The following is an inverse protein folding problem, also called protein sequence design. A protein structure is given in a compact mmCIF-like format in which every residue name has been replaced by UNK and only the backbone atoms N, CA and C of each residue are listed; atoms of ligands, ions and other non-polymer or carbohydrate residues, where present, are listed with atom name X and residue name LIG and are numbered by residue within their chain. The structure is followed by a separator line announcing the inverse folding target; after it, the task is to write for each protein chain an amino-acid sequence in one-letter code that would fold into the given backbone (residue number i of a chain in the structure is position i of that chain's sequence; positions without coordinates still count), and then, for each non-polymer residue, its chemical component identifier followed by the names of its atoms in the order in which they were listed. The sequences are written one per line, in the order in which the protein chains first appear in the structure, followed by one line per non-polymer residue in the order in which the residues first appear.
data_IF_792444177786
#
_entry.id   IF_792444177786
#
_cell.length_a   1.000
_cell.length_b   1.000
_cell.length_c   1.000
_cell.angle_alpha   90.00
_cell.angle_beta   90.00
_cell.angle_gamma   90.00
#
_symmetry.space_group_name_H-M   'P 1'
#
loop_
_entity.id
_entity.type
_entity.pdbx_description
1 polymer ?
#
# COMPACT_ATOMS: atom_id res chain seq x y z
N UNK A 1 -0.39 1.16 67.47
CA UNK A 1 0.31 2.00 68.27
C UNK A 1 0.95 2.59 68.11
N UNK A 2 0.84 3.83 68.98
CA UNK A 2 1.84 5.22 68.80
C UNK A 2 2.99 4.93 69.83
N UNK A 3 4.46 5.82 69.72
CA UNK A 3 4.58 7.12 69.41
C UNK A 3 5.70 7.29 68.88
N UNK A 4 5.77 8.44 67.77
CA UNK A 4 5.96 9.53 68.31
C UNK A 4 7.65 9.87 69.48
N UNK A 5 8.67 10.26 68.82
CA UNK A 5 9.48 11.78 69.89
C UNK A 5 10.12 12.52 69.10
N UNK A 6 10.26 13.77 68.81
CA UNK A 6 10.60 14.85 68.47
C UNK A 6 11.98 15.28 69.54
N UNK A 7 12.77 15.72 68.48
CA UNK A 7 13.85 16.45 69.54
C UNK A 7 14.41 17.67 68.65
N UNK A 8 14.29 18.58 68.62
CA UNK A 8 15.05 20.36 67.96
C UNK A 8 16.34 20.12 68.34
N UNK A 9 17.04 20.66 67.66
CA UNK A 9 18.38 21.85 68.09
C UNK A 9 18.41 22.92 66.87
N UNK A 10 17.92 24.12 67.23
CA UNK A 10 18.68 25.43 66.56
C UNK A 10 19.71 25.85 67.27
N UNK A 11 20.61 26.15 66.08
CA UNK A 11 21.70 26.54 66.54
C UNK A 11 21.91 28.18 65.49
N UNK A 12 22.03 29.62 66.36
CA UNK A 12 22.79 30.69 65.38
C UNK A 12 23.70 30.56 65.44
N UNK A 13 24.27 31.15 64.31
CA UNK A 13 25.63 31.85 63.89
C UNK A 13 25.74 32.79 63.07
N UNK A 14 26.10 34.03 63.45
CA UNK A 14 26.02 35.43 62.66
C UNK A 14 26.42 35.56 61.53
N UNK A 15 26.76 35.75 60.18
CA UNK A 15 27.29 36.92 59.73
C UNK A 15 28.13 36.57 58.73
N UNK A 16 27.58 37.15 58.02
CA UNK A 16 28.27 37.63 56.76
C UNK A 16 27.75 37.89 55.37
N UNK A 17 27.30 39.22 55.06
CA UNK A 17 26.78 39.77 53.76
C UNK A 17 28.15 39.60 52.59
N UNK A 18 27.65 38.53 51.65
CA UNK A 18 28.38 38.47 50.06
C UNK A 18 27.23 38.80 49.45
N UNK A 19 27.24 40.21 48.91
CA UNK A 19 26.09 40.67 47.25
C UNK A 19 26.25 39.02 46.06
N UNK A 20 24.85 38.14 46.20
CA UNK A 20 24.84 37.01 44.89
C UNK A 20 24.56 38.10 44.21
N UNK A 21 25.23 38.27 42.93
CA UNK A 21 24.29 38.92 41.85
C UNK A 21 23.85 37.24 41.41
N UNK A 22 22.66 37.40 40.97
CA UNK A 22 21.78 36.62 40.38
C UNK A 22 22.11 36.74 39.15
N UNK A 23 22.91 35.85 38.18
CA UNK A 23 22.57 36.05 36.78
C UNK A 23 21.29 35.46 36.28
N UNK A 24 20.59 35.86 35.46
CA UNK A 24 19.62 35.95 35.00
C UNK A 24 19.83 35.02 34.15
N UNK A 25 19.47 33.49 33.36
CA UNK A 25 19.74 32.78 32.40
C UNK A 25 19.58 33.76 31.08
N UNK A 26 19.90 34.33 30.26
CA UNK A 26 19.77 34.24 29.10
C UNK A 26 19.04 33.03 28.55
N UNK A 27 18.03 32.95 28.17
CA UNK A 27 17.00 32.18 27.25
C UNK A 27 17.58 32.78 25.58
N UNK A 28 18.43 31.58 25.62
CA UNK A 28 19.06 31.62 24.26
C UNK A 28 17.55 31.25 23.40
N UNK A 29 17.81 32.36 22.27
CA UNK A 29 16.49 32.52 21.32
C UNK A 29 16.94 31.65 20.39
N UNK A 30 15.81 30.58 20.49
CA UNK A 30 16.14 29.32 19.63
C UNK A 30 16.09 29.76 18.04
N UNK A 31 16.50 29.64 16.99
CA UNK A 31 17.13 30.34 15.56
C UNK A 31 16.06 30.17 15.07
N UNK A 32 15.52 30.39 13.83
CA UNK A 32 13.98 30.52 13.72
C UNK A 32 13.87 28.77 12.93
N UNK A 33 13.25 28.38 12.81
CA UNK A 33 12.84 27.28 12.32
C UNK A 33 13.15 27.43 11.14
N UNK A 34 14.23 26.75 10.87
CA UNK A 34 14.65 26.60 8.78
C UNK A 34 13.50 26.35 8.26
N UNK A 35 12.85 26.84 7.23
CA UNK A 35 12.07 26.76 6.31
C UNK A 35 12.28 25.13 5.78
N UNK A 36 11.48 24.22 5.57
CA UNK A 36 11.23 22.58 5.38
C UNK A 36 12.62 23.30 3.82
N UNK A 37 13.45 22.43 3.76
CA UNK A 37 14.23 22.45 2.48
C UNK A 37 13.69 22.35 1.58
N UNK A 38 13.55 23.12 0.73
CA UNK A 38 12.64 23.06 -1.02
C UNK A 38 13.06 21.63 -1.70
N UNK A 39 12.15 20.42 -1.99
CA UNK A 39 12.21 19.59 -2.46
C UNK A 39 12.91 19.43 -3.85
N UNK A 40 14.41 19.39 -3.74
CA UNK A 40 15.93 18.90 -5.19
C UNK A 40 14.64 19.07 -6.27
N UNK A 41 14.72 19.80 -6.66
CA UNK A 41 14.48 19.36 -8.49
C UNK A 41 14.01 17.63 -8.77
N UNK A 42 13.49 17.72 -8.99
CA UNK A 42 13.28 16.03 -10.13
C UNK A 42 13.92 16.34 -10.92
N UNK A 43 15.47 14.95 -10.71
CA UNK A 43 16.18 15.28 -11.38
C UNK A 43 16.08 14.57 -13.10
N UNK A 44 16.91 15.36 -13.88
CA UNK A 44 16.72 15.59 -14.99
C UNK A 44 16.64 14.25 -15.33
N UNK A 45 16.29 13.61 -16.39
CA UNK A 45 15.73 12.41 -17.05
C UNK A 45 18.02 12.04 -17.18
N UNK A 46 18.01 10.81 -16.68
CA UNK A 46 19.62 10.59 -16.62
C UNK A 46 19.51 10.60 -18.72
N UNK A 47 21.30 10.95 -19.10
CA UNK A 47 20.91 10.49 -20.26
C UNK A 47 21.59 9.68 -20.95
N UNK A 48 20.58 8.53 -21.57
CA UNK A 48 20.57 7.32 -22.45
C UNK A 48 22.26 7.30 -22.96
N UNK A 49 22.90 5.89 -22.07
CA UNK A 49 24.88 6.34 -22.91
C UNK A 49 24.66 5.95 -24.48
N UNK A 50 25.66 6.85 -24.71
CA UNK A 50 25.78 6.57 -26.49
C UNK A 50 25.43 4.87 -27.05
N UNK A 51 25.06 5.20 -28.20
CA UNK A 51 24.87 3.74 -28.69
C UNK A 51 23.56 2.84 -28.09
N UNK A 52 22.64 4.00 -26.95
CA UNK A 52 21.26 2.80 -26.47
C UNK A 52 20.30 2.99 -28.03
N UNK A 53 19.30 2.27 -28.42
CA UNK A 53 18.61 2.07 -29.35
C UNK A 53 17.53 2.66 -28.82
N UNK A 54 17.61 3.09 -27.64
CA UNK A 54 16.53 4.39 -27.02
C UNK A 54 16.84 5.75 -27.80
N UNK A 55 17.85 6.12 -28.58
CA UNK A 55 18.12 7.84 -28.47
C UNK A 55 17.04 8.21 -29.54
N UNK A 56 16.35 9.19 -29.37
CA UNK A 56 15.80 9.14 -30.17
C UNK A 56 14.12 8.84 -30.42
N UNK A 57 13.88 8.01 -29.59
CA UNK A 57 12.45 7.48 -29.15
C UNK A 57 12.13 8.28 -28.45
N UNK A 58 10.39 8.59 -28.32
CA UNK A 58 9.88 9.54 -27.15
C UNK A 58 9.59 8.82 -26.14
N UNK A 59 9.91 9.73 -25.22
CA UNK A 59 9.95 8.91 -23.95
C UNK A 59 8.53 8.92 -23.21
N UNK A 60 8.28 7.78 -23.34
CA UNK A 60 6.88 7.15 -22.41
C UNK A 60 5.79 6.94 -23.71
N UNK A 61 4.77 5.97 -22.70
CA UNK A 61 3.57 5.69 -24.08
C UNK A 61 2.64 6.58 -23.62
N UNK A 62 2.66 7.88 -23.99
CA UNK A 62 1.73 9.36 -23.84
C UNK A 62 0.08 8.78 -24.86
N UNK A 63 0.91 8.58 -25.55
CA UNK A 63 -0.47 8.08 -26.96
C UNK A 63 -1.11 7.02 -26.40
N UNK A 64 -0.63 5.71 -26.12
CA UNK A 64 -1.47 4.64 -25.53
C UNK A 64 -2.56 4.98 -24.11
N UNK A 65 -1.72 5.82 -23.32
CA UNK A 65 -2.61 6.40 -22.17
C UNK A 65 -3.73 7.14 -22.39
N UNK A 66 -3.80 7.65 -23.77
CA UNK A 66 -4.76 8.46 -23.97
C UNK A 66 -6.08 7.72 -25.36
N UNK A 67 -5.47 6.46 -25.44
CA UNK A 67 -6.65 5.83 -26.61
C UNK A 67 -7.71 4.78 -25.65
N UNK A 68 -7.07 4.69 -24.34
CA UNK A 68 -7.97 3.69 -23.48
C UNK A 68 -8.86 4.73 -22.72
N UNK A 69 -10.46 4.97 -23.17
CA UNK A 69 -11.12 5.26 -22.27
C UNK A 69 -11.38 4.87 -21.38
N UNK A 70 -11.26 5.55 -20.24
CA UNK A 70 -11.40 4.95 -18.64
C UNK A 70 -13.08 4.31 -18.72
N UNK A 71 -13.47 3.56 -18.84
CA UNK A 71 -14.71 2.89 -18.93
C UNK A 71 -15.76 2.97 -17.55
N UNK A 72 -16.72 3.49 -17.97
CA UNK A 72 -18.05 3.85 -16.60
C UNK A 72 -17.75 2.48 -15.46
N UNK A 73 -17.91 2.84 -14.23
CA UNK A 73 -18.04 2.11 -13.52
C UNK A 73 -19.00 0.99 -13.58
N UNK A 74 -18.75 -0.28 -13.89
CA UNK A 74 -19.27 -1.77 -13.92
C UNK A 74 -20.85 -1.44 -13.11
N UNK A 75 -22.08 -2.17 -13.85
CA UNK A 75 -23.46 -2.15 -12.71
C UNK A 75 -23.30 -3.70 -11.85
N UNK A 76 -23.30 -3.72 -10.49
CA UNK A 76 -23.13 -4.55 -9.99
C UNK A 76 -24.12 -5.15 -10.17
N UNK A 77 -23.34 -6.76 -10.57
CA UNK A 77 -24.16 -8.16 -10.87
C UNK A 77 -25.13 -8.56 -9.74
N UNK A 78 -26.31 -9.19 -10.07
CA UNK A 78 -27.36 -9.15 -8.72
C UNK A 78 -26.82 -10.76 -8.42
N UNK A 79 -27.22 -10.66 -6.74
CA UNK A 79 -26.15 -11.70 -6.58
C UNK A 79 -26.86 -13.57 -6.63
N UNK A 80 -27.87 -13.58 -6.80
CA UNK A 80 -28.44 -14.58 -7.64
C UNK A 80 -27.79 -14.93 -9.35
N UNK A 81 -27.21 -14.14 -9.93
CA UNK A 81 -26.25 -13.94 -11.49
C UNK A 81 -24.76 -14.22 -11.10
N UNK A 82 -24.61 -14.39 -9.89
CA UNK A 82 -23.01 -14.48 -9.49
C UNK A 82 -22.93 -16.36 -9.65
N UNK A 83 -21.45 -16.10 -10.59
CA UNK A 83 -21.19 -17.61 -10.90
C UNK A 83 -21.03 -18.63 -10.00
N UNK A 84 -21.26 -18.37 -8.60
CA UNK A 84 -20.67 -19.21 -7.74
C UNK A 84 -20.75 -20.51 -7.80
N UNK A 85 -21.52 -21.23 -8.29
CA UNK A 85 -21.64 -22.51 -8.61
C UNK A 85 -20.86 -23.43 -9.56
N UNK A 86 -19.88 -21.76 -10.68
CA UNK A 86 -18.93 -22.22 -11.69
C UNK A 86 -17.82 -22.38 -11.01
N UNK A 87 -18.00 -22.09 -9.19
CA UNK A 87 -16.24 -21.62 -8.87
C UNK A 87 -16.19 -23.65 -8.24
N UNK A 88 -14.73 -23.58 -8.67
CA UNK A 88 -14.19 -25.19 -8.49
C UNK A 88 -13.24 -24.77 -6.69
N UNK A 89 -13.80 -25.63 -5.78
CA UNK A 89 -13.31 -24.83 -4.28
C UNK A 89 -12.31 -26.33 -3.81
N UNK A 90 -11.18 -26.17 -3.29
CA UNK A 90 -10.93 -27.38 -2.76
C UNK A 90 -11.58 -28.07 -1.83
N UNK A 91 -11.21 -29.43 -1.37
CA UNK A 91 -12.28 -30.25 -0.57
C UNK A 91 -12.13 -29.26 1.02
N UNK A 92 -13.66 -29.42 1.51
CA UNK A 92 -13.92 -28.85 2.76
C UNK A 92 -13.64 -27.09 2.64
N UNK A 93 -14.10 -26.67 1.79
CA UNK A 93 -14.05 -25.32 1.18
C UNK A 93 -15.70 -24.78 0.89
N UNK A 94 -16.18 -24.31 1.24
CA UNK A 94 -17.50 -23.64 0.91
C UNK A 94 -17.24 -22.26 0.50
N UNK A 95 -18.03 -21.21 -0.26
CA UNK A 95 -18.79 -20.14 -0.86
C UNK A 95 -19.70 -19.60 -0.46
N UNK A 96 -19.81 -18.46 0.00
CA UNK A 96 -21.18 -17.60 -0.59
C UNK A 96 -21.25 -16.20 -0.52
N UNK A 97 -22.18 -15.65 -0.84
CA UNK A 97 -22.18 -14.39 -1.16
C UNK A 97 -22.32 -13.67 -0.05
N UNK A 98 -21.63 -12.60 0.40
CA UNK A 98 -21.14 -11.94 1.86
C UNK A 98 -22.20 -10.53 1.87
N UNK A 99 -21.97 -10.03 0.20
CA UNK A 99 -22.84 -8.65 -0.02
C UNK A 99 -22.71 -8.62 -1.15
N UNK A 100 -23.98 -7.67 -1.88
CA UNK A 100 -23.76 -7.31 -3.24
C UNK A 100 -24.61 -6.02 -3.54
N UNK A 101 -24.22 -5.61 -4.77
CA UNK A 101 -25.16 -4.15 -5.04
C UNK A 101 -23.58 -2.89 -4.87
N UNK A 102 -22.67 -3.09 -4.93
CA UNK A 102 -21.79 -2.45 -4.79
C UNK A 102 -20.79 -2.37 -5.95
N UNK A 103 -20.79 -1.41 -6.66
CA UNK A 103 -20.06 -0.93 -7.92
C UNK A 103 -18.37 -0.90 -7.80
N UNK A 104 -18.03 -1.47 -8.75
CA UNK A 104 -16.93 -1.59 -8.72
C UNK A 104 -15.81 -1.99 -7.72
N UNK A 105 -16.02 -2.98 -6.68
CA UNK A 105 -15.47 -2.65 -5.38
C UNK A 105 -13.64 -3.25 -5.41
N UNK A 106 -12.65 -3.04 -4.74
CA UNK A 106 -11.55 -3.03 -4.84
C UNK A 106 -10.90 -3.61 -3.17
N UNK A 107 -10.83 -2.70 -2.64
CA UNK A 107 -10.36 -3.29 -1.52
C UNK A 107 -11.06 -3.23 -0.30
N UNK A 108 -10.90 -4.31 0.38
CA UNK A 108 -11.77 -4.35 1.53
C UNK A 108 -10.78 -3.89 2.67
N UNK A 109 -11.69 -3.87 4.45
CA UNK A 109 -10.88 -3.68 5.73
C UNK A 109 -12.06 -4.27 6.36
N UNK A 110 -11.75 -4.66 7.52
CA UNK A 110 -12.54 -4.99 8.32
C UNK A 110 -12.28 -4.11 9.76
N UNK A 111 -13.15 -3.22 9.95
CA UNK A 111 -13.46 -2.75 11.25
C UNK A 111 -12.97 -3.49 12.67
N UNK A 112 -12.33 -3.38 13.86
CA UNK A 112 -12.71 -3.70 15.26
C UNK A 112 -14.02 -4.59 15.12
N UNK A 113 -15.13 -3.57 14.86
CA UNK A 113 -16.76 -4.21 15.29
C UNK A 113 -16.76 -5.07 14.40
N UNK A 114 -16.16 -5.47 13.31
CA UNK A 114 -16.64 -6.43 12.05
C UNK A 114 -17.51 -5.74 11.01
N UNK A 115 -17.21 -4.51 10.78
CA UNK A 115 -17.54 -3.57 9.90
C UNK A 115 -16.93 -3.84 8.68
N UNK A 116 -17.04 -4.29 7.62
CA UNK A 116 -16.42 -4.34 5.96
C UNK A 116 -16.03 -3.37 5.24
N UNK A 117 -15.52 -2.53 5.13
CA UNK A 117 -15.21 -1.09 4.60
C UNK A 117 -14.63 -1.57 3.20
N UNK A 118 -15.15 -0.68 2.28
CA UNK A 118 -15.21 -1.20 1.01
C UNK A 118 -14.79 -0.26 0.19
N UNK A 119 -13.90 0.28 -0.72
CA UNK A 119 -12.95 1.37 -1.46
C UNK A 119 -12.94 0.70 -2.87
N UNK A 120 -13.60 1.95 -3.60
CA UNK A 120 -13.92 1.86 -5.15
C UNK A 120 -12.61 2.77 -5.67
N UNK A 121 -12.28 1.87 -7.09
CA UNK A 121 -11.85 2.78 -8.08
C UNK A 121 -12.56 3.43 -8.90
N UNK A 122 -13.79 3.52 -9.62
CA UNK A 122 -14.21 3.99 -10.62
C UNK A 122 -15.87 4.85 -9.82
N UNK A 123 -16.02 3.93 -8.29
CA UNK A 123 -17.35 4.61 -7.87
C UNK A 123 -17.22 5.55 -6.79
N UNK A 124 -15.84 6.20 -7.04
CA UNK A 124 -15.89 7.20 -6.35
C UNK A 124 -16.24 7.43 -4.63
N UNK A 125 -16.42 6.42 -4.06
CA UNK A 125 -17.18 6.54 -2.72
C UNK A 125 -16.86 5.62 -2.11
N UNK A 126 -16.24 5.58 -0.65
CA UNK A 126 -16.18 4.26 0.24
C UNK A 126 -17.76 4.08 0.99
N UNK A 127 -17.90 2.35 0.83
CA UNK A 127 -18.72 2.24 1.54
C UNK A 127 -18.43 1.21 2.42
N UNK A 128 -19.18 0.84 3.57
CA UNK A 128 -19.37 0.21 5.20
C UNK A 128 -20.51 -0.96 4.59
N UNK A 129 -19.84 -2.47 4.62
CA UNK A 129 -21.31 -3.21 5.17
C UNK A 129 -20.79 -3.52 6.33
N UNK A 130 -22.17 -3.32 7.11
CA UNK A 130 -22.66 -3.90 8.30
C UNK A 130 -23.59 -4.79 8.19
N UNK A 131 -23.04 -5.88 8.90
CA UNK A 131 -24.31 -7.02 9.67
C UNK A 131 -25.27 -7.22 11.22
N UNK A 132 -26.46 -7.03 10.91
CA UNK A 132 -26.94 -6.56 12.04
C UNK A 132 -28.24 -7.36 11.83
N UNK A 133 -28.72 -8.35 12.85
CA UNK A 133 -29.63 -9.03 13.19
C UNK A 133 -30.03 -10.23 11.69
N UNK A 134 -29.20 -10.38 11.27
CA UNK A 134 -29.14 -11.36 10.22
C UNK A 134 -29.32 -10.56 8.74
N UNK A 135 -29.57 -9.30 9.07
CA UNK A 135 -29.56 -8.12 7.64
C UNK A 135 -28.38 -7.66 7.42
N UNK A 136 -28.17 -7.67 6.21
CA UNK A 136 -26.81 -6.48 5.47
C UNK A 136 -27.28 -5.19 5.26
N UNK A 137 -26.99 -4.11 5.38
CA UNK A 137 -26.77 -2.79 5.60
C UNK A 137 -25.71 -2.20 4.70
N UNK A 138 -26.15 -1.49 3.51
CA UNK A 138 -24.68 -0.82 2.92
C UNK A 138 -24.75 0.76 3.30
N UNK A 139 -23.94 1.06 4.08
CA UNK A 139 -23.63 3.04 4.17
C UNK A 139 -22.78 3.44 3.59
N UNK A 140 -22.52 4.45 2.94
CA UNK A 140 -21.66 5.50 2.24
C UNK A 140 -21.14 5.96 3.90
N UNK A 141 -19.91 5.86 3.04
CA UNK A 141 -18.85 6.36 4.26
C UNK A 141 -17.89 7.64 4.16
N UNK A 142 -17.95 7.86 2.70
CA UNK A 142 -17.04 8.93 2.13
C UNK A 142 -17.78 9.25 0.22
N UNK A 143 -17.90 10.10 -0.13
CA UNK A 143 -18.26 10.35 -1.52
C UNK A 143 -17.77 11.53 -1.92
N UNK A 144 -17.60 11.89 -3.41
CA UNK A 144 -16.90 12.85 -4.47
C UNK A 144 -15.51 12.55 -4.06
N UNK A 145 -14.78 11.41 -3.66
CA UNK A 145 -13.20 10.73 -3.02
C UNK A 145 -13.19 10.75 -4.99
N UNK A 146 -11.84 10.50 -5.28
CA UNK A 146 -10.98 10.62 -6.73
C UNK A 146 -10.43 9.30 -6.54
N UNK A 147 -10.62 7.81 -6.72
CA UNK A 147 -10.23 6.67 -6.90
C UNK A 147 -10.00 6.33 -6.02
N UNK A 148 -10.89 6.53 -4.60
CA UNK A 148 -10.88 5.61 -3.02
C UNK A 148 -10.26 4.25 -2.87
N UNK A 149 -9.33 3.44 -4.00
CA UNK A 149 -9.08 2.56 -4.04
C UNK A 149 -8.49 1.98 -2.95
N UNK A 150 -7.65 2.07 -1.93
CA UNK A 150 -6.75 1.83 -1.18
C UNK A 150 -7.71 2.00 0.03
N UNK A 151 -7.52 1.21 1.24
CA UNK A 151 -8.05 1.52 2.21
C UNK A 151 -7.25 0.58 3.85
N UNK A 152 -7.05 1.18 4.44
CA UNK A 152 -6.54 0.38 5.61
C UNK A 152 -7.15 0.90 7.01
N UNK A 153 -7.46 0.49 7.73
CA UNK A 153 -7.82 0.36 9.47
C UNK A 153 -6.99 0.02 10.75
N UNK A 154 -6.76 1.17 11.15
CA UNK A 154 -5.95 1.12 12.65
C UNK A 154 -6.56 1.64 13.67
N UNK A 155 -7.16 0.59 14.64
CA UNK A 155 -7.55 1.24 16.21
C UNK A 155 -8.86 2.44 15.94
N UNK A 156 -9.97 1.98 15.26
CA UNK A 156 -11.10 2.77 14.87
C UNK A 156 -10.20 4.00 14.27
N UNK A 157 -9.53 4.10 13.23
CA UNK A 157 -9.26 5.53 12.03
C UNK A 157 -9.69 4.41 10.85
N UNK A 158 -10.13 5.15 9.48
CA UNK A 158 -10.09 4.25 8.47
C UNK A 158 -9.07 5.50 7.56
N UNK A 159 -8.17 4.84 6.83
CA UNK A 159 -7.24 5.64 6.27
C UNK A 159 -7.49 5.25 4.89
N UNK A 160 -7.88 6.30 4.22
CA UNK A 160 -8.45 6.09 2.50
C UNK A 160 -7.63 6.43 1.78
N UNK A 161 -6.76 6.02 0.44
CA UNK A 161 -6.18 5.98 -0.42
C UNK A 161 -6.87 6.25 -1.85
N UNK A 162 -6.76 7.74 -2.15
CA UNK A 162 -6.79 8.22 -3.44
C UNK A 162 -6.44 8.43 -4.49
N UNK A 163 -5.86 8.24 -5.71
CA UNK A 163 -5.13 8.97 -6.53
C UNK A 163 -3.84 9.51 -6.39
N UNK A 164 -3.91 10.94 -5.75
CA UNK A 164 -2.88 11.35 -5.46
C UNK A 164 -2.68 12.13 -4.02
N UNK A 165 -3.82 11.65 -3.09
CA UNK A 165 -3.43 11.93 -1.61
C UNK A 165 -4.21 10.51 -0.80
N UNK A 166 -3.70 10.30 0.48
CA UNK A 166 -4.16 9.60 1.34
C UNK A 166 -4.91 10.85 2.79
N UNK A 167 -6.19 10.43 2.78
CA UNK A 167 -6.98 10.75 3.74
C UNK A 167 -7.50 10.08 5.11
N UNK A 168 -7.58 10.77 6.06
CA UNK A 168 -8.26 9.44 7.17
C UNK A 168 -9.91 10.28 8.06
N UNK A 169 -10.14 8.81 8.77
CA UNK A 169 -11.54 9.29 9.55
C UNK A 169 -11.26 8.42 10.41
N UNK A 170 -11.17 9.25 12.03
CA UNK A 170 -11.61 9.13 13.08
C UNK A 170 -12.19 8.38 13.45
N UNK A 171 -12.53 7.56 14.52
CA UNK A 171 -13.45 6.75 15.14
C UNK A 171 -14.60 6.39 14.20
N UNK A 172 -14.31 6.22 12.76
CA UNK A 172 -15.57 5.79 11.84
C UNK A 172 -16.86 4.68 12.08
N UNK A 173 -16.26 4.09 13.01
CA UNK A 173 -17.44 2.58 13.38
C UNK A 173 -18.25 3.45 14.24
N UNK A 174 -17.87 4.27 15.49
CA UNK A 174 -19.16 4.91 16.10
C UNK A 174 -20.12 6.16 15.45
N UNK A 175 -19.50 6.51 13.65
CA UNK A 175 -20.45 7.24 13.47
C UNK A 175 -20.83 6.81 11.45
N UNK A 176 -20.80 5.51 11.62
CA UNK A 176 -21.19 5.02 9.99
C UNK A 176 -22.35 5.72 9.70
N UNK A 177 -23.47 6.29 10.96
CA UNK A 177 -24.48 6.78 10.23
C UNK A 177 -24.47 8.53 9.86
N UNK A 178 -23.63 9.24 10.11
CA UNK A 178 -22.88 10.46 10.17
C UNK A 178 -21.52 10.39 10.12
N UNK A 179 -20.83 10.00 9.09
CA UNK A 179 -19.37 9.92 9.00
C UNK A 179 -18.93 11.41 9.03
N UNK A 180 -17.52 11.18 9.19
CA UNK A 180 -16.74 13.11 9.26
C UNK A 180 -16.04 12.58 8.04
N UNK A 181 -15.79 14.51 7.53
CA UNK A 181 -15.09 14.22 6.17
C UNK A 181 -14.07 13.81 6.32
N UNK A 182 -13.63 13.21 5.05
CA UNK A 182 -12.24 12.57 5.47
C UNK A 182 -10.91 14.04 5.01
N UNK A 183 -10.08 13.69 6.48
CA UNK A 183 -9.23 14.57 6.54
C UNK A 183 -7.99 14.28 6.00
N UNK A 184 -7.28 15.18 4.77
CA UNK A 184 -5.95 14.79 4.00
C UNK A 184 -5.11 15.13 5.34
N UNK A 185 -4.22 13.74 4.77
CA UNK A 185 -3.01 13.88 5.94
C UNK A 185 -1.82 13.80 5.18
N UNK A 186 -1.97 13.23 3.41
CA UNK A 186 -0.45 13.05 2.68
C UNK A 186 -1.04 13.39 1.37
N UNK A 187 -0.40 14.25 0.63
CA UNK A 187 -0.68 14.66 -0.62
C UNK A 187 0.68 14.57 -1.76
N UNK A 188 1.65 14.29 -1.13
CA UNK A 188 2.63 14.12 -1.83
C UNK A 188 3.13 13.28 -2.87
N UNK A 189 1.79 12.85 -4.05
CA UNK A 189 1.62 11.27 -4.82
C UNK A 189 1.72 11.96 -6.37
N UNK A 190 1.77 11.28 -6.92
CA UNK A 190 1.74 11.25 -8.54
C UNK A 190 0.19 11.51 -8.97
N UNK A 191 0.08 11.86 -9.93
CA UNK A 191 -1.58 12.19 -10.41
C UNK A 191 -1.43 11.41 -11.47
N UNK A 192 -0.68 10.65 -12.03
CA UNK A 192 -1.09 9.51 -12.98
C UNK A 192 -2.03 8.57 -13.01
N UNK A 193 -2.71 8.42 -13.87
CA UNK A 193 -4.04 7.62 -13.74
C UNK A 193 -3.35 6.00 -14.09
N UNK A 194 -2.47 5.94 -14.97
CA UNK A 194 -2.07 4.85 -14.77
C UNK A 194 -0.73 4.16 -13.70
N UNK A 195 -1.30 3.07 -13.84
CA UNK A 195 -1.24 2.23 -11.88
C UNK A 195 -1.53 2.91 -10.72
N UNK A 196 -2.13 4.19 -10.93
CA UNK A 196 -2.37 5.21 -10.05
C UNK A 196 -3.15 4.99 -8.94
N UNK A 197 -4.06 3.95 -8.92
CA UNK A 197 -4.75 3.83 -7.60
C UNK A 197 -4.08 3.00 -6.66
N UNK A 198 -3.88 3.32 -5.48
CA UNK A 198 -2.82 3.22 -4.48
C UNK A 198 -3.36 1.95 -3.59
N UNK A 199 -2.54 0.84 -3.15
CA UNK A 199 -3.32 0.13 -2.27
C UNK A 199 -2.00 0.54 -1.17
N UNK A 200 -3.03 0.43 0.05
CA UNK A 200 -2.74 0.63 1.22
C UNK A 200 -2.59 -0.25 2.39
N UNK A 201 -1.98 -0.49 3.55
CA UNK A 201 -1.82 -1.09 4.37
C UNK A 201 -1.23 -0.67 5.90
N UNK A 202 -1.66 -1.14 6.77
CA UNK A 202 -0.57 -0.47 7.66
C UNK A 202 0.61 -2.02 8.22
N UNK A 203 1.64 -1.97 8.46
CA UNK A 203 2.95 -2.47 8.77
C UNK A 203 2.56 -2.97 10.10
N UNK A 204 3.72 -3.96 10.38
CA UNK A 204 3.73 -4.48 11.91
C UNK A 204 5.01 -3.27 12.87
N UNK A 205 5.13 -1.97 11.91
CA UNK A 205 5.69 -1.11 12.42
C UNK A 205 4.68 0.14 13.24
N UNK A 206 3.36 -0.27 12.40
CA UNK A 206 2.54 1.09 13.05
C UNK A 206 2.44 1.99 12.21
N UNK A 207 3.25 1.65 10.66
CA UNK A 207 3.65 2.77 9.51
C UNK A 207 2.44 2.33 9.07
N UNK A 208 1.75 3.27 7.77
CA UNK A 208 0.80 3.14 6.26
C UNK A 208 2.13 3.51 5.41
N UNK A 209 1.73 2.28 4.52
CA UNK A 209 2.70 1.59 3.46
C UNK A 209 1.92 2.01 2.12
N UNK A 210 2.38 2.21 1.17
CA UNK A 210 1.82 2.53 0.27
C UNK A 210 2.54 2.07 -1.15
N UNK A 211 2.11 1.97 -2.23
CA UNK A 211 2.68 1.79 -3.44
C UNK A 211 2.21 3.30 -4.51
N UNK A 212 3.62 3.40 -5.45
CA UNK A 212 3.04 4.31 -6.42
C UNK A 212 3.97 3.42 -7.48
N UNK A 213 2.95 3.24 -8.58
CA UNK A 213 3.22 2.54 -9.47
C UNK A 213 3.74 3.07 -10.48
N UNK A 214 4.40 3.13 -11.52
CA UNK A 214 5.11 3.60 -12.96
C UNK A 214 3.67 3.93 -13.67
N UNK A 215 4.19 5.05 -14.29
CA UNK A 215 3.21 5.83 -15.12
C UNK A 215 2.63 5.39 -16.35
N UNK A 216 3.19 4.35 -16.88
CA UNK A 216 2.84 3.78 -17.94
C UNK A 216 3.13 2.44 -18.34
N UNK A 217 3.10 1.29 -19.30
CA UNK A 217 3.25 0.17 -19.24
C UNK A 217 5.04 -0.15 -18.86
N UNK A 218 5.65 0.82 -19.76
CA UNK A 218 7.08 0.45 -18.98
C UNK A 218 8.16 1.25 -19.49
N UNK A 219 8.03 2.13 -18.99
CA UNK A 219 8.86 3.94 -18.53
C UNK A 219 9.72 4.28 -18.02
N UNK A 220 11.00 5.25 -18.38
CA UNK A 220 11.69 5.80 -17.16
C UNK A 220 11.07 6.30 -17.14
N UNK A 221 10.86 6.40 -15.56
CA UNK A 221 10.13 7.49 -14.97
C UNK A 221 10.79 8.47 -13.50
N UNK A 222 10.28 8.95 -12.94
CA UNK A 222 11.18 9.98 -11.89
C UNK A 222 11.15 9.03 -10.73
N UNK A 223 12.07 9.83 -10.04
CA UNK A 223 12.29 8.91 -8.73
C UNK A 223 11.04 8.52 -7.51
N UNK A 224 9.88 9.49 -7.98
CA UNK A 224 8.46 9.58 -7.55
C UNK A 224 7.62 8.23 -7.54
N UNK A 225 8.04 7.55 -8.61
CA UNK A 225 7.05 6.58 -9.08
C UNK A 225 7.89 5.07 -8.99
N UNK A 226 7.49 4.09 -9.14
CA UNK A 226 7.67 2.55 -9.41
C UNK A 226 8.41 2.31 -7.79
N UNK A 227 7.78 2.55 -6.82
CA UNK A 227 8.32 2.19 -5.30
C UNK A 227 6.91 1.79 -4.15
N UNK A 228 7.32 1.66 -3.36
CA UNK A 228 6.93 1.21 -1.90
C UNK A 228 7.15 2.09 -1.42
N UNK A 229 6.09 2.88 -0.64
CA UNK A 229 6.60 4.21 0.54
C UNK A 229 6.13 3.26 2.05
N UNK A 230 6.68 3.62 3.03
CA UNK A 230 6.09 4.21 3.96
C UNK A 230 5.94 5.47 4.73
N UNK A 231 4.93 5.91 5.68
CA UNK A 231 4.33 7.11 6.11
C UNK A 231 4.40 6.64 7.81
N UNK A 232 4.22 8.18 8.52
CA UNK A 232 3.71 7.51 9.67
C UNK A 232 2.63 8.36 9.77
N UNK A 233 1.24 7.45 10.57
CA UNK A 233 0.09 7.44 10.54
C UNK A 233 -0.50 8.93 10.49
N UNK A 234 0.18 9.88 10.89
CA UNK A 234 -0.23 11.64 10.63
C UNK A 234 0.60 11.78 9.52
N UNK A 235 1.16 11.07 8.41
CA UNK A 235 1.30 11.37 7.15
C UNK A 235 2.72 11.75 6.98
N UNK A 236 3.38 11.95 8.08
CA UNK A 236 4.68 12.98 8.16
C UNK A 236 5.89 11.00 7.94
N UNK A 237 7.44 11.67 7.76
CA UNK A 237 8.28 10.59 7.94
C UNK A 237 8.03 9.33 6.32
N UNK A 238 7.78 10.44 5.30
CA UNK A 238 8.18 9.44 4.04
C UNK A 238 9.51 8.88 3.98
N UNK A 239 9.49 7.04 3.67
CA UNK A 239 10.57 6.60 3.65
C UNK A 239 10.23 5.76 2.34
N UNK A 240 11.65 5.36 1.64
CA UNK A 240 10.91 4.26 0.13
C UNK A 240 11.47 3.07 0.84
N UNK A 241 10.80 2.04 0.85
CA UNK A 241 10.80 0.79 1.27
C UNK A 241 10.88 -0.20 0.07
N UNK A 242 10.76 -0.14 -1.24
CA UNK A 242 10.83 -0.72 -2.38
C UNK A 242 11.32 0.23 -3.58
N UNK A 243 12.73 -0.42 -4.77
CA UNK A 243 12.40 0.54 -6.28
C UNK A 243 12.45 -0.52 -6.84
N UNK A 244 11.74 -0.15 -8.07
CA UNK A 244 12.09 -0.85 -9.41
C UNK A 244 10.77 -1.41 -9.15
N UNK A 245 9.79 -1.12 -8.44
CA UNK A 245 8.61 -1.68 -8.58
C UNK A 245 7.44 -1.51 -9.56
N UNK A 246 7.20 -2.04 -11.08
CA UNK A 246 6.33 -1.84 -11.70
C UNK A 246 4.75 -1.27 -11.11
N UNK A 247 4.02 -2.04 -10.60
CA UNK A 247 2.88 -1.84 -10.28
C UNK A 247 2.29 -3.12 -9.12
N UNK A 248 2.52 -3.15 -8.11
CA UNK A 248 2.34 -4.01 -7.08
C UNK A 248 0.65 -3.51 -6.22
N UNK A 249 -0.39 -4.08 -6.47
CA UNK A 249 -1.79 -4.05 -6.39
C UNK A 249 -1.70 -4.87 -4.92
N UNK A 250 -0.95 -5.42 -4.32
CA UNK A 250 -1.35 -5.73 -3.03
C UNK A 250 0.10 -6.45 -2.04
N UNK A 251 0.38 -6.09 -1.02
CA UNK A 251 1.23 -6.91 -0.06
C UNK A 251 1.12 -7.16 1.39
N UNK A 252 1.24 -7.73 1.64
CA UNK A 252 1.32 -8.68 3.02
C UNK A 252 2.18 -8.80 3.58
N UNK A 253 2.28 -8.79 5.29
CA UNK A 253 3.74 -9.35 5.81
C UNK A 253 3.71 -11.02 6.66
N UNK A 254 4.74 -11.82 6.01
CA UNK A 254 4.89 -12.94 6.70
C UNK A 254 4.43 -13.09 8.41
N UNK A 255 3.82 -13.40 8.85
CA UNK A 255 3.36 -13.60 9.95
C UNK A 255 4.81 -13.90 11.23
N UNK A 256 5.88 -15.05 10.46
CA UNK A 256 6.29 -15.51 11.14
C UNK A 256 8.05 -14.48 11.19
N UNK A 257 8.39 -14.19 10.09
CA UNK A 257 9.57 -12.96 10.31
C UNK A 257 9.42 -11.97 9.76
N UNK A 258 8.59 -11.41 9.81
CA UNK A 258 7.48 -9.80 9.58
C UNK A 258 8.00 -8.74 8.01
N UNK A 259 8.21 -9.63 7.29
CA UNK A 259 9.28 -9.43 5.85
C UNK A 259 7.95 -9.22 5.22
N UNK A 260 8.02 -8.22 4.57
CA UNK A 260 7.33 -7.59 3.58
C UNK A 260 7.27 -8.45 2.42
N UNK A 261 6.14 -8.64 2.16
CA UNK A 261 5.97 -9.58 0.44
C UNK A 261 5.13 -8.79 -0.25
N UNK A 262 5.01 -8.44 -1.61
CA UNK A 262 4.42 -7.87 -2.72
C UNK A 262 3.88 -8.72 -3.93
N UNK A 263 2.57 -8.60 -4.54
CA UNK A 263 2.69 -8.86 -6.26
C UNK A 263 3.55 -7.79 -6.81
N UNK A 264 3.75 -8.12 -8.06
CA UNK A 264 4.16 -7.13 -8.66
C UNK A 264 3.94 -7.76 -10.57
N UNK A 265 3.03 -6.66 -11.52
CA UNK A 265 2.60 -7.01 -12.22
C UNK A 265 3.49 -6.67 -13.31
N UNK A 266 4.17 -7.52 -14.21
CA UNK A 266 5.09 -6.98 -15.10
C UNK A 266 4.59 -6.33 -16.50
N UNK A 267 5.58 -5.69 -16.80
CA UNK A 267 5.35 -5.38 -18.21
C UNK A 267 4.35 -5.95 -19.82
N UNK A 268 3.39 -5.27 -20.45
CA UNK A 268 2.71 -6.11 -21.48
C UNK A 268 3.44 -6.13 -22.86
N UNK A 269 3.24 -6.58 -23.82
CA UNK A 269 3.52 -6.18 -25.20
C UNK A 269 5.16 -6.69 -25.63
N UNK A 270 5.77 -7.47 -24.83
CA UNK A 270 6.99 -8.18 -24.76
C UNK A 270 6.50 -9.70 -25.23
N UNK A 271 5.82 -10.35 -25.18
CA UNK A 271 5.63 -11.84 -25.55
C UNK A 271 4.16 -12.36 -25.15
N UNK A 272 3.69 -13.33 -25.26
CA UNK A 272 2.75 -13.89 -24.39
C UNK A 272 3.03 -14.77 -23.56
N UNK A 273 4.46 -15.21 -23.66
CA UNK A 273 4.91 -16.24 -22.33
C UNK A 273 6.17 -15.28 -21.53
N UNK A 274 6.14 -13.97 -21.93
CA UNK A 274 7.36 -13.19 -20.95
C UNK A 274 6.60 -11.76 -20.98
N UNK A 275 7.19 -10.72 -20.07
CA UNK A 275 7.54 -11.44 -18.77
C UNK A 275 6.38 -11.95 -17.75
N UNK A 276 6.89 -12.79 -17.38
CA UNK A 276 5.96 -13.28 -15.97
C UNK A 276 5.81 -12.69 -14.72
N UNK A 277 4.49 -12.78 -14.12
CA UNK A 277 4.72 -11.90 -12.91
C UNK A 277 5.15 -12.49 -11.74
N UNK A 278 4.88 -11.00 -10.87
CA UNK A 278 6.02 -12.06 -9.53
C UNK A 278 5.68 -11.47 -8.59
N UNK A 279 6.50 -12.04 -7.38
CA UNK A 279 6.05 -12.31 -6.31
C UNK A 279 7.60 -11.96 -5.53
N UNK A 280 7.42 -10.90 -4.66
CA UNK A 280 8.61 -10.50 -4.25
C UNK A 280 8.73 -10.31 -3.01
N UNK A 281 9.79 -9.87 -2.49
CA UNK A 281 10.36 -10.18 -0.73
C UNK A 281 11.13 -9.15 -0.51
N UNK A 282 10.70 -7.99 0.71
CA UNK A 282 11.70 -6.93 0.73
C UNK A 282 12.46 -7.84 2.23
N UNK A 283 13.72 -7.52 1.95
CA UNK A 283 14.64 -8.28 2.81
C UNK A 283 15.58 -6.83 3.80
N UNK A 284 15.56 -5.54 2.92
CA UNK A 284 16.12 -4.41 3.21
C UNK A 284 15.74 -3.35 2.63
N UNK A 285 15.66 -2.23 3.28
CA UNK A 285 14.60 -1.49 2.69
C UNK A 285 15.56 -0.36 1.69
N UNK A 286 15.11 0.33 0.33
CA UNK A 286 15.76 0.83 -0.78
C UNK A 286 15.93 -0.56 -1.44
N UNK A 287 15.66 -1.32 -1.41
CA UNK A 287 16.19 -2.52 -2.67
C UNK A 287 15.40 -2.49 -3.64
N UNK A 288 16.20 -2.55 -5.10
CA UNK A 288 15.63 -2.29 -6.67
C UNK A 288 15.17 -4.07 -7.06
N UNK A 289 13.89 -3.72 -7.59
CA UNK A 289 13.41 -5.25 -8.00
C UNK A 289 13.12 -5.39 -9.23
N UNK A 290 14.16 -4.56 -9.77
CA UNK A 290 14.37 -4.31 -11.74
C UNK A 290 13.79 -3.57 -11.82
N UNK A 291 12.34 -3.13 -12.07
CA UNK A 291 11.68 -2.69 -13.47
C UNK A 291 11.95 -1.15 -13.04
N UNK A 292 12.23 -0.47 -14.59
CA UNK A 292 12.14 -0.98 -16.14
C UNK A 292 13.14 -1.42 -16.65
N UNK A 293 14.15 -2.26 -15.87
CA UNK A 293 15.28 -2.43 -16.83
C UNK A 293 15.24 -4.13 -16.75
N UNK A 294 15.04 -4.82 -15.65
CA UNK A 294 15.04 -5.85 -15.75
C UNK A 294 13.23 -6.74 -15.58
N UNK A 295 12.97 -7.86 -15.70
CA UNK A 295 11.68 -8.56 -15.56
C UNK A 295 11.86 -9.67 -14.83
N UNK A 296 11.45 -10.30 -14.24
CA UNK A 296 10.95 -12.01 -13.76
C UNK A 296 12.62 -12.46 -13.21
N UNK A 297 13.63 -11.40 -12.71
CA UNK A 297 15.01 -11.85 -12.24
C UNK A 297 15.81 -12.28 -13.20
N UNK A 298 15.54 -12.52 -14.64
CA UNK A 298 16.69 -12.78 -15.49
C UNK A 298 16.39 -12.43 -16.99
N UNK A 299 15.31 -11.45 -16.94
CA UNK A 299 15.09 -11.13 -18.35
C UNK A 299 15.60 -9.60 -18.58
N UNK A 300 16.60 -9.00 -19.18
CA UNK A 300 16.74 -7.55 -19.34
C UNK A 300 15.59 -7.11 -20.34
N UNK A 301 15.11 -5.78 -20.16
CA UNK A 301 14.16 -4.94 -20.65
C UNK A 301 14.75 -5.33 -22.01
N UNK A 302 14.07 -5.38 -23.04
CA UNK A 302 14.41 -4.90 -24.29
C UNK A 302 14.81 -3.68 -25.03
N UNK A 303 14.04 -2.49 -24.45
CA UNK A 303 14.07 -1.21 -24.27
C UNK A 303 14.51 -0.33 -23.55
N UNK A 304 15.18 -0.68 -22.29
CA UNK A 304 15.46 -0.10 -20.69
C UNK A 304 16.77 -1.14 -20.56
N UNK A 305 16.70 -2.06 -20.43
CA UNK A 305 17.73 -3.07 -20.07
C UNK A 305 18.92 -2.69 -20.93
N UNK A 306 19.45 -1.89 -21.29
CA UNK A 306 20.53 -1.86 -22.01
C UNK A 306 21.24 -1.01 -21.29
N UNK A 307 22.74 -1.92 -21.24
CA UNK A 307 23.93 -0.89 -19.92
C UNK A 307 23.54 -1.81 -18.57
N UNK A 308 22.90 -2.56 -18.09
CA UNK A 308 22.47 -3.21 -17.32
C UNK A 308 22.56 -5.00 -16.77
N UNK A 309 22.63 -5.13 -16.12
CA UNK A 309 22.87 -6.72 -15.77
C UNK A 309 21.20 -6.87 -14.99
N UNK A 310 20.48 -8.05 -14.32
CA UNK A 310 19.30 -8.72 -14.08
C UNK A 310 20.04 -8.75 -12.69
N UNK A 311 21.35 -9.40 -12.46
CA UNK A 311 22.45 -9.41 -11.00
C UNK A 311 22.50 -8.01 -10.24
N UNK A 312 22.21 -6.96 -11.11
CA UNK A 312 21.99 -5.56 -10.46
C UNK A 312 20.82 -6.04 -9.14
N UNK A 313 19.86 -6.37 -9.14
CA UNK A 313 18.58 -6.39 -8.86
C UNK A 313 18.01 -7.26 -7.92
N UNK A 314 17.09 -6.98 -7.28
CA UNK A 314 16.44 -8.16 -6.24
C UNK A 314 15.64 -9.25 -7.26
N UNK A 315 15.90 -10.87 -7.05
CA UNK A 315 15.38 -11.57 -7.80
C UNK A 315 13.81 -11.74 -7.13
N UNK A 316 12.81 -11.75 -7.82
CA UNK A 316 11.71 -12.27 -7.32
C UNK A 316 11.83 -13.80 -6.75
N UNK A 317 11.38 -14.08 -5.11
CA UNK A 317 10.73 -15.22 -4.66
C UNK A 317 9.94 -16.14 -5.20
N UNK A 318 9.33 -16.02 -6.50
CA UNK A 318 8.52 -16.57 -7.04
C UNK A 318 7.95 -15.60 -8.14
N UNK A 319 7.86 -16.68 -9.74
CA UNK A 319 7.16 -16.09 -10.81
C UNK A 319 5.71 -16.91 -10.52
N UNK A 320 4.86 -16.28 -10.88
CA UNK A 320 3.14 -16.18 -11.20
C UNK A 320 2.91 -17.06 -12.23
N UNK A 321 3.66 -16.77 -13.85
CA UNK A 321 3.25 -17.05 -14.36
C UNK A 321 2.46 -15.96 -15.45
N UNK A 322 2.91 -15.25 -16.80
CA UNK A 322 2.67 -14.32 -17.52
C UNK A 322 1.58 -14.12 -18.02
N UNK A 323 1.05 -12.41 -17.50
CA UNK A 323 0.45 -12.15 -17.49
C UNK A 323 -1.08 -12.10 -16.40
N UNK A 324 -0.37 -12.75 -15.18
CA UNK A 324 -1.51 -13.37 -14.34
C UNK A 324 -1.81 -11.98 -13.82
N UNK A 325 -1.97 -10.88 -13.50
CA UNK A 325 -2.37 -9.41 -13.08
C UNK A 325 -2.77 -10.00 -11.89
N UNK A 326 -1.65 -10.14 -10.88
CA UNK A 326 -1.75 -10.55 -9.48
C UNK A 326 -2.17 -9.11 -8.81
N UNK A 327 -3.70 -9.54 -8.32
CA UNK A 327 -4.69 -8.70 -7.70
C UNK A 327 -4.33 -8.32 -6.07
N UNK A 328 -3.37 -9.00 -5.56
CA UNK A 328 -3.22 -9.17 -4.55
C UNK A 328 -2.86 -10.03 -3.59
N UNK A 329 -2.40 -9.99 -2.67
CA UNK A 329 -1.48 -11.11 -1.71
C UNK A 329 -2.07 -11.17 -0.14
N UNK A 330 -2.11 -12.54 0.74
CA UNK A 330 -2.62 -12.33 2.00
C UNK A 330 -2.14 -13.52 3.01
N UNK A 331 -1.27 -13.57 3.80
CA UNK A 331 -0.85 -14.29 4.66
C UNK A 331 -1.86 -14.86 5.74
N UNK A 332 -2.40 -16.07 5.28
CA UNK A 332 -3.62 -16.55 6.25
C UNK A 332 -2.89 -16.60 7.59
N UNK A 333 -4.12 -15.85 8.68
CA UNK A 333 -3.26 -16.06 10.19
C UNK A 333 -5.13 -16.23 10.78
N UNK A 334 -5.94 -16.71 9.82
CA UNK A 334 -7.50 -17.40 10.10
C UNK A 334 -7.41 -18.94 10.72
N UNK A 335 -8.41 -18.78 11.46
CA UNK A 335 -8.80 -20.23 12.35
C UNK A 335 -9.55 -21.37 11.60
N UNK A 336 -10.30 -20.74 10.38
CA UNK A 336 -11.17 -21.61 9.89
C UNK A 336 -10.97 -22.45 8.69
N UNK A 337 -9.53 -22.11 8.02
CA UNK A 337 -8.89 -23.23 7.34
C UNK A 337 -8.39 -24.28 7.72
N UNK A 338 -8.14 -25.00 6.96
CA UNK A 338 -7.61 -26.69 7.41
C UNK A 338 -5.68 -26.26 7.66
N UNK A 339 -5.03 -27.51 8.61
CA UNK A 339 -4.34 -26.78 9.18
C UNK A 339 -2.77 -26.05 7.68
N UNK A 340 -2.98 -27.50 6.87
CA UNK A 340 -1.89 -27.11 5.57
C UNK A 340 -1.60 -25.68 5.60
N UNK A 341 -3.42 -24.81 5.90
CA UNK A 341 -3.01 -23.52 5.22
C UNK A 341 -2.60 -22.77 6.08
N UNK A 342 -2.18 -23.19 7.65
CA UNK A 342 -1.93 -22.24 8.79
C UNK A 342 -0.52 -21.96 9.14
N UNK A 343 0.67 -22.71 8.36
CA UNK A 343 2.03 -22.98 8.29
C UNK A 343 2.46 -21.30 8.35
N UNK A 344 3.35 -21.30 8.87
CA UNK A 344 4.40 -19.94 8.63
C UNK A 344 5.03 -19.70 7.45
N UNK A 345 5.08 -21.05 6.83
CA UNK A 345 5.61 -21.21 5.55
C UNK A 345 4.28 -21.48 4.18
N UNK A 346 3.21 -21.13 4.88
CA UNK A 346 2.17 -20.91 3.75
C UNK A 346 2.46 -19.95 2.99
N UNK A 347 2.38 -20.09 1.86
CA UNK A 347 2.48 -18.89 0.85
C UNK A 347 1.47 -17.62 0.38
N UNK A 348 1.33 -17.05 0.03
CA UNK A 348 0.55 -15.65 0.08
C UNK A 348 -0.16 -16.47 -0.72
N UNK A 349 -1.78 -16.56 -0.81
CA UNK A 349 -2.62 -16.28 -2.00
C UNK A 349 -3.31 -14.86 -3.10
N UNK A 350 -2.33 -15.49 -3.59
CA UNK A 350 -2.25 -14.33 -4.59
C UNK A 350 -3.95 -14.13 -5.51
N UNK A 351 -4.76 -13.61 -5.67
CA UNK A 351 -5.93 -13.22 -6.31
C UNK A 351 -5.34 -12.92 -7.99
N UNK A 352 -5.60 -13.66 -8.45
CA UNK A 352 -5.28 -13.35 -10.70
C UNK A 352 -6.45 -12.40 -10.73
N UNK A 353 -6.04 -11.25 -11.63
CA UNK A 353 -7.26 -10.81 -12.52
C UNK A 353 -7.10 -11.52 -13.97
N UNK A 354 -7.43 -11.83 -14.53
CA UNK A 354 -7.52 -12.48 -15.76
C UNK A 354 -8.38 -11.45 -16.59
N UNK A 355 -7.45 -11.12 -18.08
CA UNK A 355 -8.22 -10.75 -19.40
C UNK A 355 -8.43 -11.98 -20.30
N UNK A 356 -7.93 -12.87 -20.05
CA UNK A 356 -8.62 -13.88 -20.78
C UNK A 356 -8.05 -15.72 -20.38
N UNK A 357 -8.42 -15.62 -19.76
CA UNK A 357 -8.91 -17.31 -19.30
C UNK A 357 -9.32 -17.38 -17.35
N UNK A 358 -10.26 -17.00 -17.29
CA UNK A 358 -10.50 -17.89 -16.01
C UNK A 358 -9.68 -19.27 -15.04
N UNK A 359 -9.16 -18.41 -14.31
CA UNK A 359 -8.02 -19.64 -13.54
C UNK A 359 -8.19 -19.06 -12.10
N UNK A 360 -9.12 -19.82 -11.29
CA UNK A 360 -9.35 -19.69 -9.78
C UNK A 360 -8.27 -18.86 -9.20
N UNK A 361 -8.19 -18.72 -7.53
CA UNK A 361 -7.48 -18.76 -6.78
C UNK A 361 -6.19 -19.96 -6.34
N UNK A 362 -4.84 -20.15 -7.27
CA UNK A 362 -4.15 -21.13 -7.10
C UNK A 362 -3.59 -20.83 -6.04
N UNK A 363 -3.72 -22.15 -4.68
CA UNK A 363 -2.75 -22.15 -3.66
C UNK A 363 -1.77 -22.90 -4.66
N UNK A 364 -0.38 -22.49 -4.98
CA UNK A 364 0.19 -23.38 -5.17
C UNK A 364 1.22 -24.19 -3.88
N UNK A 365 0.94 -25.60 -4.17
CA UNK A 365 2.22 -26.12 -3.18
C UNK A 365 3.37 -26.31 -3.47
N UNK A 366 4.22 -26.14 -2.86
CA UNK A 366 5.48 -26.15 -3.25
C UNK A 366 6.13 -27.69 -2.94
N UNK A 367 6.77 -28.66 -3.95
CA UNK A 367 7.12 -29.53 -3.14
C UNK A 367 8.85 -29.56 -3.06
#
# INVERSE_FOLDING_TARGET
MFPCVTAHRSVLLAGTVAGILLAVPAFAQQPPATAPAATPPAAAPQALPPGSPLIGRPAGNEAAAKLAPIAPPPIPTAADKLPAAKLKLPPGFNIEVYASGIANTRSLRVGDKGTVFVGTRLGNKVTAIVKKDGKTEIKTIAEGLYRPNGLAYHKGTLYIAELSQISKIDNVEANLDKPPKPTVIYSDLPKDEAHGWKFIAIGPDNKLYLEVGQPGNNVLHSPAHGQIRRINLDGTGAEVVARGVRHSVGFDWNPANKQLYFSDNSRDWLSEDTPQDELNRVTKDGQHFGAPYCYQGNLLDTEFGWGHSCREFEPPVMLTGPHSAGLGLRFYTGKMFPAKYKTPSSWPVTARGTEQQSSAATSLPFS
#
